data_IF_239820819531
#
_entry.id   IF_239820819531
#
_cell.length_a   1.000
_cell.length_b   1.000
_cell.length_c   1.000
_cell.angle_alpha   90.00
_cell.angle_beta   90.00
_cell.angle_gamma   90.00
#
_symmetry.space_group_name_H-M   'P 1'
#
loop_
_entity.id
_entity.type
_entity.pdbx_description
1 polymer ?
#
# COMPACT_ATOMS: atom_id res chain seq x y z
N UNK A 1 20.71 -7.63 18.84
CA UNK A 1 19.93 -8.46 18.18
C UNK A 1 19.69 -8.34 16.83
N UNK A 2 19.01 -9.46 15.94
CA UNK A 2 18.27 -8.41 14.73
C UNK A 2 16.88 -8.41 14.83
N UNK A 3 16.51 -7.28 14.43
CA UNK A 3 15.54 -6.44 13.99
C UNK A 3 14.25 -7.68 13.55
N UNK A 4 13.54 -7.56 14.80
CA UNK A 4 12.17 -8.46 14.05
C UNK A 4 10.75 -7.99 13.69
N UNK A 5 9.76 -8.85 12.62
CA UNK A 5 8.66 -8.47 12.02
C UNK A 5 7.82 -9.01 12.18
N UNK A 6 6.59 -8.93 13.32
CA UNK A 6 5.68 -9.73 13.88
C UNK A 6 4.70 -9.11 12.82
N UNK A 7 4.00 -10.18 12.28
CA UNK A 7 3.20 -9.94 11.69
C UNK A 7 1.40 -10.91 12.29
N UNK A 8 0.40 -10.06 12.26
CA UNK A 8 -0.82 -10.65 12.75
C UNK A 8 -1.90 -10.42 11.84
N UNK A 9 -2.83 -11.14 11.50
CA UNK A 9 -3.96 -11.32 10.64
C UNK A 9 -5.38 -11.76 11.03
N UNK A 10 -6.34 -10.54 10.73
CA UNK A 10 -7.63 -11.36 11.27
C UNK A 10 -8.75 -10.32 10.35
N UNK A 11 -10.33 -10.65 10.50
CA UNK A 11 -11.28 -10.06 9.91
C UNK A 11 -11.02 -8.58 10.01
N UNK A 12 -10.85 -7.93 8.78
CA UNK A 12 -10.97 -6.35 8.90
C UNK A 12 -10.12 -5.85 9.29
N UNK A 13 -8.41 -6.38 9.84
CA UNK A 13 -7.31 -5.45 10.28
C UNK A 13 -5.96 -6.55 10.22
N UNK A 14 -5.23 -5.68 9.37
CA UNK A 14 -3.50 -6.46 9.59
C UNK A 14 -3.24 -5.66 10.33
N UNK A 15 -2.11 -6.24 10.89
CA UNK A 15 -1.56 -5.56 12.21
C UNK A 15 0.27 -6.04 11.90
N UNK A 16 1.41 -5.23 11.67
CA UNK A 16 2.95 -4.85 11.85
C UNK A 16 3.21 -4.60 12.47
N UNK A 17 4.44 -5.20 14.08
CA UNK A 17 5.21 -4.67 14.58
C UNK A 17 6.65 -4.88 14.53
N UNK A 18 7.86 -4.28 14.43
CA UNK A 18 8.92 -3.73 14.01
C UNK A 18 9.44 -3.75 16.07
N UNK A 19 10.26 -4.93 16.20
CA UNK A 19 10.88 -4.94 17.55
C UNK A 19 12.46 -4.74 17.10
N UNK A 20 12.84 -3.88 17.91
CA UNK A 20 14.40 -4.04 18.41
C UNK A 20 14.96 -4.30 19.79
N UNK A 21 15.38 -5.48 19.56
CA UNK A 21 16.11 -6.07 20.41
C UNK A 21 14.52 -6.56 21.88
N UNK A 22 13.51 -7.26 20.42
CA UNK A 22 12.56 -7.64 21.91
C UNK A 22 11.46 -6.73 22.23
N UNK A 23 11.84 -5.56 22.16
CA UNK A 23 11.36 -3.90 21.81
C UNK A 23 10.52 -3.56 21.48
N UNK A 24 8.90 -3.55 21.20
CA UNK A 24 8.08 -2.99 19.97
C UNK A 24 9.09 -1.54 19.77
N UNK A 25 9.17 -1.00 18.42
CA UNK A 25 9.49 0.68 18.23
C UNK A 25 8.91 0.84 17.01
N UNK A 26 8.28 0.13 16.35
CA UNK A 26 7.03 0.54 15.68
C UNK A 26 5.97 -0.04 15.24
N UNK A 27 4.54 0.08 15.45
CA UNK A 27 3.30 -0.49 14.98
C UNK A 27 2.28 0.03 13.33
N UNK A 28 1.85 -1.05 12.84
CA UNK A 28 1.11 -0.89 11.71
C UNK A 28 -0.09 -1.32 11.77
N UNK A 29 -1.22 -0.78 11.66
CA UNK A 29 -2.63 -1.49 11.70
C UNK A 29 -3.25 -0.76 10.42
N UNK A 30 -3.36 -1.78 9.57
CA UNK A 30 -4.22 -1.50 8.71
C UNK A 30 -6.02 -2.09 8.29
N UNK A 31 -6.41 -0.49 7.73
CA UNK A 31 -8.17 -1.53 8.54
C UNK A 31 -8.76 -0.45 7.36
N UNK A 32 -9.81 -1.84 6.67
CA UNK A 32 -10.66 -1.26 5.75
C UNK A 32 -10.01 -1.69 4.24
N UNK A 33 -10.67 -0.87 3.06
CA UNK A 33 -10.06 -0.92 2.19
C UNK A 33 -8.63 -0.21 1.90
N UNK A 34 -7.73 -0.62 1.20
CA UNK A 34 -6.11 -0.50 0.72
C UNK A 34 -6.35 1.33 0.31
N UNK A 35 -5.51 2.14 0.35
CA UNK A 35 -5.45 2.94 -0.01
C UNK A 35 -5.15 2.81 -1.50
N UNK A 36 -5.39 3.15 -2.86
CA UNK A 36 -4.30 3.13 -4.10
C UNK A 36 -3.39 4.43 -4.50
N UNK A 37 -3.32 4.76 -3.52
CA UNK A 37 -2.11 5.93 -3.13
C UNK A 37 -0.86 5.54 -3.15
N UNK A 38 0.01 5.82 -4.39
CA UNK A 38 1.13 5.27 -4.42
C UNK A 38 1.48 3.79 -4.82
N UNK A 39 0.63 3.62 -5.46
CA UNK A 39 0.14 2.33 -6.25
C UNK A 39 1.46 2.83 -7.59
N UNK A 40 1.61 1.33 -8.21
CA UNK A 40 2.14 1.06 -9.40
C UNK A 40 1.72 0.31 -10.05
N UNK A 41 1.05 0.78 -10.76
CA UNK A 41 0.17 -0.19 -11.94
C UNK A 41 0.88 0.31 -13.86
N UNK A 42 0.78 -1.10 -14.39
CA UNK A 42 0.65 -1.18 -15.90
C UNK A 42 -0.50 -0.68 -16.31
N UNK A 43 -0.80 0.27 -17.20
CA UNK A 43 -1.56 1.30 -17.66
C UNK A 43 -1.49 0.66 -19.44
N UNK A 44 -2.98 0.66 -19.76
CA UNK A 44 -2.86 1.03 -21.41
C UNK A 44 -4.15 2.30 -21.43
N UNK A 45 -3.01 2.82 -22.83
CA UNK A 45 -3.95 4.35 -23.28
C UNK A 45 -5.27 3.99 -23.51
N UNK A 46 -6.03 4.64 -23.55
CA UNK A 46 -7.41 4.42 -23.85
C UNK A 46 -7.36 5.44 -25.01
N UNK A 47 -7.05 6.46 -24.61
CA UNK A 47 -7.53 7.79 -25.44
C UNK A 47 -6.51 9.13 -25.24
N UNK A 48 -6.07 9.87 -25.91
CA UNK A 48 -5.71 11.29 -25.67
C UNK A 48 -6.25 12.14 -25.62
N UNK A 49 -6.53 12.99 -24.77
CA UNK A 49 -7.31 14.58 -24.46
C UNK A 49 -6.77 15.58 -25.00
N UNK A 50 -6.43 15.92 -25.86
CA UNK A 50 -5.52 17.00 -26.04
C UNK A 50 -6.03 18.35 -25.59
N UNK A 51 -7.07 18.79 -25.37
CA UNK A 51 -7.78 20.31 -25.14
C UNK A 51 -7.20 19.87 -23.37
N UNK A 52 -6.79 19.11 -22.66
CA UNK A 52 -6.85 19.23 -21.23
C UNK A 52 -5.01 18.87 -20.93
N UNK A 53 -4.48 18.80 -22.24
CA UNK A 53 -2.95 18.18 -22.18
C UNK A 53 -2.42 17.07 -21.38
N UNK A 54 -3.75 15.95 -21.40
CA UNK A 54 -3.91 14.79 -21.07
C UNK A 54 -4.19 13.19 -21.57
N UNK A 55 -4.15 12.40 -20.86
CA UNK A 55 -4.97 11.00 -21.19
C UNK A 55 -5.58 10.21 -20.37
N UNK A 56 -6.23 9.40 -20.91
CA UNK A 56 -7.30 8.46 -20.30
C UNK A 56 -6.42 7.27 -20.54
N UNK A 57 -6.23 6.63 -19.36
CA UNK A 57 -5.23 5.27 -19.03
C UNK A 57 -6.28 4.22 -18.12
N UNK A 58 -6.43 3.30 -18.62
CA UNK A 58 -7.35 1.90 -17.88
C UNK A 58 -5.88 1.25 -17.61
N UNK A 59 -6.07 1.25 -16.16
CA UNK A 59 -5.33 0.55 -14.91
C UNK A 59 -5.40 -1.08 -14.49
N UNK A 60 -6.34 -1.46 -15.19
CA UNK A 60 -7.37 -2.43 -14.95
C UNK A 60 -8.91 -2.19 -14.79
#
# INVERSE_FOLDING_TARGET
MPSELLIATGPGEWRAALLDNGVPVELFVERGDRSEVGSIHLGRVRRLVPALGAALIDIG
#
